data_IF_230135702739
#
_entry.id   IF_230135702739
#
_cell.length_a   1.000
_cell.length_b   1.000
_cell.length_c   1.000
_cell.angle_alpha   90.00
_cell.angle_beta   90.00
_cell.angle_gamma   90.00
#
_symmetry.space_group_name_H-M   'P 1'
#
loop_
_entity.id
_entity.type
_entity.pdbx_description
1 polymer ?
#
# COMPACT_ATOMS: atom_id res chain seq x y z
N UNK A 1 -1.60 13.99 -18.05
CA UNK A 1 -2.52 12.48 -17.60
C UNK A 1 -1.38 11.59 -17.21
N UNK A 2 -1.50 11.14 -16.29
CA UNK A 2 -0.16 10.12 -16.39
C UNK A 2 -0.60 8.69 -16.95
N UNK A 3 0.29 8.13 -16.97
CA UNK A 3 0.39 6.58 -18.00
C UNK A 3 0.53 5.85 -17.71
N UNK A 4 0.43 4.83 -17.82
CA UNK A 4 0.91 3.13 -18.08
C UNK A 4 2.25 2.76 -18.04
N UNK A 5 2.65 3.13 -19.16
CA UNK A 5 4.13 3.99 -19.88
C UNK A 5 5.02 4.65 -18.96
N UNK A 6 4.02 5.79 -18.63
CA UNK A 6 5.12 6.67 -17.63
C UNK A 6 5.54 5.75 -16.08
N UNK A 7 4.39 5.34 -15.58
CA UNK A 7 4.37 4.60 -14.49
C UNK A 7 5.70 3.36 -14.29
N UNK A 8 5.28 2.65 -15.70
CA UNK A 8 6.68 1.68 -15.96
C UNK A 8 8.15 2.29 -16.29
N UNK A 9 8.00 3.45 -16.92
CA UNK A 9 9.59 4.54 -17.27
C UNK A 9 10.15 4.77 -15.94
N UNK A 10 9.00 5.25 -14.99
CA UNK A 10 9.45 5.53 -13.76
C UNK A 10 9.94 4.31 -12.61
N UNK A 11 9.69 3.73 -12.92
CA UNK A 11 9.93 2.30 -11.67
C UNK A 11 11.12 1.21 -12.70
N UNK A 12 10.97 1.11 -14.05
CA UNK A 12 12.68 0.67 -14.78
C UNK A 12 13.50 2.14 -14.35
N UNK A 13 13.29 3.20 -14.70
CA UNK A 13 14.21 4.35 -14.37
C UNK A 13 15.77 3.93 -14.94
N UNK A 14 16.94 3.58 -14.85
CA UNK A 14 17.75 3.93 -15.34
C UNK A 14 18.55 2.29 -15.16
N UNK A 15 17.42 1.27 -14.74
CA UNK A 15 17.92 -0.02 -14.54
C UNK A 15 18.38 -0.56 -15.77
N UNK A 16 18.89 -2.04 -15.22
CA UNK A 16 19.69 -2.25 -16.33
C UNK A 16 18.58 -3.16 -17.81
N UNK A 17 19.75 -2.88 -18.72
CA UNK A 17 18.66 -2.90 -20.17
C UNK A 17 18.06 -4.68 -20.21
N UNK A 18 18.06 -5.65 -18.74
CA UNK A 18 17.49 -6.80 -18.73
C UNK A 18 16.58 -7.12 -17.00
N UNK A 19 15.35 -7.40 -16.77
CA UNK A 19 14.81 -7.75 -15.80
C UNK A 19 13.39 -6.76 -15.68
N UNK A 20 12.55 -7.35 -14.74
CA UNK A 20 11.86 -6.34 -14.08
C UNK A 20 11.65 -5.79 -12.78
N UNK A 21 10.98 -4.77 -13.02
CA UNK A 21 10.96 -3.99 -11.48
C UNK A 21 10.50 -4.55 -10.17
N UNK A 22 11.12 -4.80 -9.19
CA UNK A 22 10.56 -5.24 -8.05
C UNK A 22 10.17 -4.37 -6.97
N UNK A 23 8.95 -4.36 -6.42
CA UNK A 23 8.31 -3.11 -5.53
C UNK A 23 8.26 -4.37 -4.10
N UNK A 24 8.29 -3.35 -3.07
CA UNK A 24 7.80 -3.48 -1.53
C UNK A 24 6.55 -2.15 -1.36
N UNK A 25 6.44 -1.30 -1.69
CA UNK A 25 4.90 -0.95 -1.76
C UNK A 25 3.85 -1.52 -1.54
N UNK A 26 3.11 -1.33 -0.24
CA UNK A 26 1.58 -2.49 -0.06
C UNK A 26 2.41 -3.63 0.46
N UNK A 27 3.51 -4.31 0.47
CA UNK A 27 4.10 -5.13 0.88
C UNK A 27 4.32 -4.83 2.64
N UNK A 28 5.24 -3.61 2.64
CA UNK A 28 6.09 -3.41 4.15
C UNK A 28 5.18 -2.20 4.83
N UNK A 29 3.92 -1.56 3.72
CA UNK A 29 3.05 -0.51 4.50
C UNK A 29 2.71 -1.30 5.81
N UNK A 30 2.04 -2.42 6.00
CA UNK A 30 1.11 -2.75 7.31
C UNK A 30 2.42 -2.96 8.54
N UNK A 31 3.51 -3.68 8.19
CA UNK A 31 4.17 -4.27 8.81
C UNK A 31 6.27 -4.23 8.00
N UNK A 32 6.91 -4.15 9.07
CA UNK A 32 8.22 -4.16 8.81
C UNK A 32 8.80 -5.29 9.18
N UNK A 33 9.73 -5.93 8.61
CA UNK A 33 10.42 -6.83 9.03
C UNK A 33 11.03 -6.66 10.18
N UNK A 34 11.02 -7.67 11.18
CA UNK A 34 11.84 -7.06 12.07
C UNK A 34 13.46 -7.17 12.12
N UNK A 35 13.97 -8.15 11.52
CA UNK A 35 15.57 -7.51 11.04
C UNK A 35 15.65 -6.65 10.38
N UNK A 36 14.98 -6.02 9.57
CA UNK A 36 15.35 -4.62 9.38
C UNK A 36 15.10 -3.44 10.41
N UNK A 37 13.89 -3.60 11.16
CA UNK A 37 14.34 -2.55 12.89
C UNK A 37 15.37 -2.82 13.76
N UNK A 38 15.67 -4.18 13.83
CA UNK A 38 16.72 -4.47 14.83
C UNK A 38 18.09 -3.61 14.33
N UNK A 39 18.23 -3.75 13.00
CA UNK A 39 19.34 -2.95 12.26
C UNK A 39 19.68 -1.47 12.26
N UNK A 40 18.71 -0.73 12.25
CA UNK A 40 18.02 0.86 12.37
C UNK A 40 17.93 0.98 13.88
N UNK A 41 17.39 0.46 14.46
CA UNK A 41 16.44 0.90 16.26
C UNK A 41 17.83 -0.41 17.19
N UNK A 42 18.91 -0.10 17.25
CA UNK A 42 20.01 -0.96 18.00
C UNK A 42 19.37 -1.50 19.10
N UNK A 43 18.29 -0.75 19.96
CA UNK A 43 17.28 -1.09 20.89
C UNK A 43 16.07 -1.48 20.37
N UNK A 44 15.43 -2.60 21.12
CA UNK A 44 14.24 -3.01 20.47
C UNK A 44 13.40 -2.00 21.39
N UNK A 45 13.50 -1.68 22.20
CA UNK A 45 12.81 -0.22 23.31
C UNK A 45 12.39 0.82 22.55
N UNK A 46 13.56 1.04 21.36
CA UNK A 46 13.33 2.55 20.28
C UNK A 46 12.26 1.68 18.91
N UNK A 47 11.60 0.50 19.11
CA UNK A 47 10.84 0.46 17.71
C UNK A 47 9.29 1.40 18.02
N UNK A 48 9.02 1.57 18.86
CA UNK A 48 7.46 2.59 18.19
C UNK A 48 8.36 4.10 18.22
N UNK A 49 9.43 4.63 18.03
CA UNK A 49 10.18 5.76 18.28
C UNK A 49 10.48 5.90 16.76
N UNK A 50 10.92 4.57 15.96
CA UNK A 50 10.99 4.46 14.88
C UNK A 50 10.04 5.26 13.52
N UNK A 51 8.33 5.31 14.23
CA UNK A 51 7.67 5.43 13.17
C UNK A 51 7.17 6.73 13.44
N UNK A 52 7.78 7.42 14.45
CA UNK A 52 7.46 8.87 15.30
C UNK A 52 8.42 9.62 14.62
N UNK A 53 9.94 9.60 14.30
CA UNK A 53 10.64 10.03 13.61
C UNK A 53 10.94 9.45 12.44
N UNK A 54 11.10 11.09 11.58
CA UNK A 54 11.23 10.68 10.30
C UNK A 54 12.65 10.35 9.65
N UNK A 55 13.47 10.84 10.41
CA UNK A 55 15.17 10.06 10.29
C UNK A 55 15.48 8.72 10.00
N UNK A 56 14.94 8.26 11.62
CA UNK A 56 14.72 6.41 11.31
C UNK A 56 13.95 6.35 10.64
N UNK A 57 12.70 6.72 10.58
CA UNK A 57 11.90 5.97 8.82
C UNK A 57 12.54 6.24 8.04
N UNK A 58 13.15 7.11 7.41
CA UNK A 58 14.06 7.38 5.92
C UNK A 58 14.85 6.73 6.20
N UNK A 59 15.90 6.26 7.21
CA UNK A 59 16.90 5.57 7.42
C UNK A 59 16.58 3.93 7.23
N UNK A 60 15.31 3.64 7.96
CA UNK A 60 15.44 2.17 7.90
C UNK A 60 14.71 1.99 6.23
N UNK A 61 13.77 2.76 5.57
CA UNK A 61 13.15 2.59 4.12
C UNK A 61 14.59 2.61 3.35
N UNK A 62 15.66 2.91 3.42
CA UNK A 62 16.81 3.18 2.74
C UNK A 62 17.61 1.40 3.12
N UNK A 63 17.44 1.19 4.62
CA UNK A 63 18.35 0.26 4.72
C UNK A 63 17.38 -1.32 4.07
N UNK A 64 16.29 -0.91 4.33
CA UNK A 64 15.80 -1.91 3.46
C UNK A 64 15.50 -2.01 1.63
N UNK A 65 15.62 -0.96 1.05
CA UNK A 65 15.74 -0.62 -0.13
C UNK A 65 17.26 -1.12 -0.17
N UNK A 66 18.66 -0.74 -0.11
CA UNK A 66 20.00 -1.07 -0.16
C UNK A 66 20.46 -2.74 0.13
N UNK A 67 19.47 -3.18 1.24
CA UNK A 67 19.60 -4.77 1.43
C UNK A 67 18.80 -5.41 0.04
N UNK A 68 17.47 -4.92 -0.28
CA UNK A 68 16.58 -5.81 -0.71
C UNK A 68 17.01 -5.61 -2.35
N UNK A 69 17.21 -4.59 -2.80
CA UNK A 69 17.53 -4.25 -4.40
C UNK A 69 15.82 -3.80 -4.80
N UNK A 70 15.13 -3.34 -3.87
CA UNK A 70 13.68 -3.00 -5.36
C UNK A 70 14.24 -1.77 -5.54
N UNK A 71 12.90 -1.78 -6.60
CA UNK A 71 13.65 -0.44 -7.62
C UNK A 71 12.69 0.37 -7.33
N UNK A 72 12.03 1.29 -6.22
CA UNK A 72 11.57 2.14 -5.69
C UNK A 72 12.19 2.45 -4.09
N UNK A 73 11.93 3.42 -3.78
CA UNK A 73 11.52 3.74 -2.01
C UNK A 73 10.17 3.86 -1.65
N UNK A 74 10.27 2.89 -0.98
CA UNK A 74 8.36 2.78 -0.17
C UNK A 74 8.68 3.21 1.39
N UNK A 75 7.86 3.87 1.64
CA UNK A 75 7.19 3.97 3.01
C UNK A 75 7.03 2.61 4.01
N UNK A 76 7.49 2.64 4.94
CA UNK A 76 7.12 1.13 6.07
C UNK A 76 5.98 2.28 6.82
N UNK A 77 5.27 0.91 7.48
CA UNK A 77 4.14 1.54 8.12
C UNK A 77 2.69 2.56 7.86
N UNK A 78 2.68 2.70 6.86
CA UNK A 78 1.97 3.88 6.69
C UNK A 78 0.37 3.51 6.79
N UNK A 79 -0.05 2.67 7.10
CA UNK A 79 -1.29 1.90 6.45
C UNK A 79 -2.14 2.62 7.64
N UNK A 80 -1.75 3.61 8.92
CA UNK A 80 -2.73 4.10 9.77
C UNK A 80 -2.54 5.89 10.08
N UNK A 81 -2.12 6.10 8.95
CA UNK A 81 -1.06 7.27 9.53
C UNK A 81 -2.54 8.44 9.41
N UNK A 82 -3.33 8.43 8.60
CA UNK A 82 -4.94 9.04 8.43
C UNK A 82 -5.96 8.39 9.34
N UNK A 83 -6.07 7.37 10.17
CA UNK A 83 -6.94 7.13 10.91
C UNK A 83 -6.70 7.29 12.08
N UNK A 84 -5.38 7.56 12.61
CA UNK A 84 -4.57 8.02 13.76
C UNK A 84 -4.93 9.77 13.91
N UNK A 85 -4.87 10.45 13.04
CA UNK A 85 -5.20 11.52 12.53
C UNK A 85 -6.72 11.96 12.91
N UNK A 86 -7.70 11.14 12.71
CA UNK A 86 -9.15 10.87 13.30
C UNK A 86 -9.03 10.55 14.51
N UNK A 87 -8.25 10.04 15.28
CA UNK A 87 -8.28 9.54 16.69
C UNK A 87 -8.53 8.33 16.97
N UNK A 88 -8.21 7.49 15.45
CA UNK A 88 -8.30 5.96 15.72
C UNK A 88 -7.10 5.83 15.99
N UNK A 89 -7.12 4.37 16.82
CA UNK A 89 -5.77 3.66 16.62
C UNK A 89 -4.61 4.17 17.40
N UNK A 90 -4.83 5.30 18.80
CA UNK A 90 -3.35 6.23 18.99
C UNK A 90 -2.63 4.98 19.61
N UNK A 91 -3.10 4.09 20.27
CA UNK A 91 -2.15 2.70 21.24
C UNK A 91 -1.26 2.24 20.77
N UNK A 92 -1.18 1.49 19.11
CA UNK A 92 -1.00 0.19 19.35
C UNK A 92 0.74 0.92 18.69
N UNK A 93 1.06 2.00 19.13
CA UNK A 93 2.34 2.45 18.88
C UNK A 93 3.29 2.88 20.15
N UNK A 94 2.76 2.97 21.18
CA UNK A 94 2.79 3.28 22.93
C UNK A 94 3.18 2.44 23.79
N UNK A 95 3.42 1.18 23.43
CA UNK A 95 3.68 -0.06 24.30
C UNK A 95 3.69 -1.21 23.58
N UNK A 96 5.35 -2.23 24.09
CA UNK A 96 5.77 -3.66 24.13
C UNK A 96 4.71 -4.58 23.10
N UNK A 97 4.26 -4.59 21.70
CA UNK A 97 3.56 -5.23 21.43
C UNK A 97 4.38 -4.48 19.79
N UNK A 98 4.84 -5.56 18.59
CA UNK A 98 4.99 -4.93 17.34
C UNK A 98 3.64 -4.90 16.81
N UNK A 99 4.00 -3.93 15.47
CA UNK A 99 2.40 -2.97 14.65
C UNK A 99 1.60 -4.44 14.75
N UNK A 100 1.43 -5.71 14.65
CA UNK A 100 0.94 -6.60 14.21
C UNK A 100 -0.03 -7.83 14.87
N UNK A 101 0.74 -7.67 16.17
CA UNK A 101 -0.02 -8.17 17.36
C UNK A 101 -1.07 -7.75 17.92
N UNK A 102 -2.00 -7.50 16.97
CA UNK A 102 -3.50 -6.98 17.57
C UNK A 102 -4.04 -8.07 18.83
N UNK A 103 -3.73 -7.48 19.86
CA UNK A 103 -4.24 -8.48 21.13
C UNK A 103 -5.87 -8.77 20.57
N UNK A 104 -5.56 -10.46 20.46
CA UNK A 104 -7.14 -10.19 20.40
C UNK A 104 -8.04 -10.46 21.81
N UNK A 105 -7.54 -9.21 22.41
CA UNK A 105 -8.20 -8.78 23.72
C UNK A 105 -8.59 -7.18 23.68
N UNK A 106 -7.90 -6.83 22.97
CA UNK A 106 -8.14 -5.19 23.06
C UNK A 106 -9.39 -4.80 22.72
N UNK A 107 -10.02 -3.57 23.99
CA UNK A 107 -10.98 -3.54 23.38
C UNK A 107 -11.09 -2.31 22.39
N UNK A 108 -11.33 -2.37 20.83
CA UNK A 108 -11.14 -1.32 20.45
C UNK A 108 -12.45 -0.37 20.14
N UNK A 109 -11.73 0.99 20.82
CA UNK A 109 -13.11 1.96 20.88
C UNK A 109 -12.73 2.75 19.55
N UNK A 110 -13.70 2.94 18.76
CA UNK A 110 -13.75 3.22 17.76
C UNK A 110 -14.56 4.46 17.57
N UNK A 111 -13.94 5.70 17.04
CA UNK A 111 -14.10 7.08 16.92
C UNK A 111 -15.61 7.72 16.50
N UNK A 112 -16.26 6.71 15.73
CA UNK A 112 -17.59 6.98 15.70
C UNK A 112 -18.29 5.85 16.03
N UNK A 113 -19.59 5.89 16.99
CA UNK A 113 -20.25 5.26 17.39
C UNK A 113 -21.62 4.90 16.23
N UNK A 114 -21.81 5.55 15.54
CA UNK A 114 -22.88 5.27 14.51
C UNK A 114 -22.33 6.34 13.08
N UNK A 115 -22.96 6.29 11.43
CA UNK A 115 -22.35 6.61 10.62
C UNK A 115 -22.88 8.27 10.63
N UNK A 116 -23.37 8.66 10.99
CA UNK A 116 -23.71 10.43 11.43
C UNK A 116 -22.56 10.97 11.85
N UNK A 117 -21.97 10.17 12.75
CA UNK A 117 -21.00 10.77 13.55
C UNK A 117 -20.47 11.55 12.78
N UNK A 118 -19.49 11.21 11.74
CA UNK A 118 -18.12 11.41 10.42
C UNK A 118 -18.74 12.77 10.79
N UNK A 119 -20.21 13.23 10.33
CA UNK A 119 -20.35 15.11 10.43
C UNK A 119 -19.90 15.54 11.72
N UNK A 120 -19.18 15.20 12.66
CA UNK A 120 -18.47 15.81 13.50
C UNK A 120 -16.93 15.83 13.43
N UNK A 121 -16.50 15.31 12.49
CA UNK A 121 -15.34 15.19 12.00
C UNK A 121 -14.42 16.40 11.26
N UNK A 122 -13.80 16.91 11.48
CA UNK A 122 -12.68 18.20 10.80
C UNK A 122 -12.05 17.63 9.71
N UNK A 123 -11.74 18.06 8.37
CA UNK A 123 -10.96 17.89 7.59
C UNK A 123 -9.44 17.43 7.70
N UNK A 124 -8.79 16.54 7.60
CA UNK A 124 -7.26 16.94 8.33
C UNK A 124 -6.38 17.62 7.50
N UNK A 125 -5.53 18.14 7.98
CA UNK A 125 -4.24 19.42 7.56
C UNK A 125 -2.87 18.35 7.88
N UNK A 126 -2.76 18.21 6.59
CA UNK A 126 -1.57 17.02 6.27
C UNK A 126 -0.10 17.58 7.16
N UNK A 127 0.13 18.82 7.09
CA UNK A 127 1.50 19.34 8.02
C UNK A 127 1.07 19.58 9.18
N UNK A 128 0.27 19.03 10.03
CA UNK A 128 -0.12 19.50 11.56
C UNK A 128 -1.16 17.83 12.26
N UNK A 129 -1.65 17.51 11.57
CA UNK A 129 -2.04 16.21 12.34
C UNK A 129 -1.51 15.29 11.78
N UNK A 130 -1.45 14.44 13.25
CA UNK A 130 -1.49 13.01 13.96
C UNK A 130 0.10 12.84 13.21
N UNK A 131 0.59 11.49 12.39
CA UNK A 131 2.08 11.31 12.18
C UNK A 131 1.77 11.30 10.26
N UNK A 132 1.36 12.36 10.30
CA UNK A 132 1.66 12.86 8.28
C UNK A 132 2.73 14.14 8.52
N UNK A 133 2.68 14.71 9.43
CA UNK A 133 4.38 15.40 8.95
C UNK A 133 5.26 14.77 9.31
N UNK A 134 5.80 13.31 10.13
CA UNK A 134 6.34 12.91 9.75
C UNK A 134 6.64 12.12 8.60
N UNK A 135 5.40 11.64 8.05
CA UNK A 135 5.54 10.98 6.77
C UNK A 135 6.32 11.85 5.66
N UNK A 136 5.04 13.28 5.47
CA UNK A 136 5.97 14.66 4.62
C UNK A 136 7.12 14.37 4.55
N UNK A 137 8.20 14.55 5.83
CA UNK A 137 9.62 15.30 6.35
C UNK A 137 10.40 13.93 5.80
N UNK A 138 9.81 12.97 6.10
CA UNK A 138 10.55 11.54 5.72
C UNK A 138 10.82 11.07 4.20
N UNK A 139 9.62 11.77 3.22
CA UNK A 139 9.91 11.65 2.13
C UNK A 139 11.02 12.67 1.30
N UNK A 140 10.78 13.80 2.45
CA UNK A 140 11.85 14.90 2.12
C UNK A 140 13.34 14.24 1.47
N UNK A 141 13.44 13.50 3.02
CA UNK A 141 14.64 13.36 3.26
C UNK A 141 14.98 11.67 2.30
N UNK A 142 13.88 10.85 2.13
CA UNK A 142 14.28 10.08 1.14
C UNK A 142 14.43 10.55 -0.32
N UNK A 143 13.77 11.39 -1.07
CA UNK A 143 14.48 12.15 -1.89
C UNK A 143 15.52 13.07 -2.32
N UNK A 144 15.71 13.81 -1.23
CA UNK A 144 17.02 14.25 -1.05
C UNK A 144 18.82 12.86 -0.48
N UNK A 145 18.08 11.86 -0.33
CA UNK A 145 19.32 10.92 0.29
C UNK A 145 19.48 10.07 -1.78
N UNK A 146 18.28 9.78 -2.24
CA UNK A 146 18.34 9.30 -3.26
C UNK A 146 17.67 9.37 -4.61
N UNK A 147 17.80 10.38 -4.91
CA UNK A 147 17.76 11.72 -5.91
C UNK A 147 16.26 11.09 -7.27
N UNK A 148 17.99 10.08 -7.43
CA UNK A 148 17.21 9.10 -9.27
C UNK A 148 16.86 7.98 -9.06
N UNK A 149 16.29 7.48 -7.36
CA UNK A 149 15.33 6.27 -7.25
C UNK A 149 14.06 6.82 -6.90
N UNK A 150 12.74 6.30 -7.49
CA UNK A 150 11.68 6.76 -7.37
C UNK A 150 11.63 6.78 -6.18
N UNK A 151 10.60 7.70 -5.33
CA UNK A 151 9.74 7.47 -3.97
C UNK A 151 8.46 7.24 -4.20
N UNK A 152 7.63 6.28 -3.90
CA UNK A 152 6.30 5.92 -3.67
C UNK A 152 5.65 6.45 -2.27
N UNK A 153 4.61 6.90 -2.19
CA UNK A 153 3.59 7.57 -1.66
C UNK A 153 2.39 6.47 -1.29
N UNK A 154 2.22 6.28 -0.23
CA UNK A 154 1.00 5.01 0.34
C UNK A 154 -0.21 5.56 0.63
N UNK A 155 -0.72 5.39 0.32
CA UNK A 155 -2.47 6.08 0.75
C UNK A 155 -3.35 4.86 1.10
N UNK A 156 -4.11 4.59 2.34
CA UNK A 156 -5.20 4.06 2.57
C UNK A 156 -6.82 4.24 2.01
N UNK A 157 -7.18 3.46 1.39
CA UNK A 157 -8.36 3.82 0.33
C UNK A 157 -9.93 3.88 1.33
N UNK A 158 -10.70 4.99 1.22
CA UNK A 158 -11.93 5.19 1.80
C UNK A 158 -12.35 4.29 2.31
N UNK A 159 -12.83 2.90 1.91
CA UNK A 159 -13.52 1.99 2.50
C UNK A 159 -12.29 1.01 3.88
N UNK A 160 -11.50 1.20 3.67
CA UNK A 160 -10.42 0.46 4.81
C UNK A 160 -10.71 1.51 5.75
N UNK A 161 -10.13 2.81 5.54
CA UNK A 161 -9.49 4.08 6.25
C UNK A 161 -11.50 4.08 7.37
N UNK A 162 -12.59 4.24 6.32
CA UNK A 162 -13.78 3.86 7.53
C UNK A 162 -14.27 2.92 8.31
N UNK A 163 -13.30 1.41 7.71
CA UNK A 163 -13.80 0.95 8.91
C UNK A 163 -12.75 0.96 10.04
N UNK A 164 -11.55 1.79 9.66
CA UNK A 164 -10.97 2.32 11.01
C UNK A 164 -11.54 3.37 11.70
N UNK A 165 -12.48 3.90 11.53
CA UNK A 165 -12.95 5.31 12.56
C UNK A 165 -14.01 4.64 12.71
N UNK A 166 -15.24 3.44 12.14
CA UNK A 166 -16.30 2.84 12.69
C UNK A 166 -15.95 1.02 12.50
N UNK A 167 -16.83 0.86 13.17
CA UNK A 167 -17.38 -0.81 13.47
C UNK A 167 -17.76 -1.61 11.79
N UNK A 168 -16.40 -1.91 11.70
CA UNK A 168 -17.15 -3.07 10.28
C UNK A 168 -18.09 -3.15 10.45
N UNK A 169 -19.23 -4.10 10.96
CA UNK A 169 -20.24 -4.65 10.92
C UNK A 169 -21.57 -3.41 10.96
N UNK A 170 -21.08 -1.97 11.51
CA UNK A 170 -21.87 -1.17 11.04
C UNK A 170 -22.14 -0.48 10.08
N UNK A 171 -20.64 -0.97 9.24
CA UNK A 171 -20.00 -0.09 7.96
C UNK A 171 -21.22 -0.51 7.26
N UNK A 172 -20.68 -2.23 7.22
CA UNK A 172 -21.67 -3.29 6.26
C UNK A 172 -22.94 -3.29 6.04
N UNK A 173 -23.57 -2.63 7.75
CA UNK A 173 -25.37 -2.60 7.54
C UNK A 173 -25.61 -1.38 7.05
N UNK A 174 -24.79 -0.14 7.15
CA UNK A 174 -24.39 1.00 6.14
C UNK A 174 -24.83 0.98 4.45
N UNK A 175 -24.49 -0.04 3.44
CA UNK A 175 -24.33 -0.22 2.41
C UNK A 175 -25.60 -0.54 2.56
N UNK A 176 -26.89 -1.22 2.75
CA UNK A 176 -28.30 -1.38 2.87
C UNK A 176 -29.12 -0.11 3.22
N UNK A 177 -28.47 0.19 4.61
CA UNK A 177 -29.73 0.67 5.11
C UNK A 177 -29.23 2.56 5.07
N UNK A 178 -28.47 3.05 4.61
CA UNK A 178 -27.86 4.30 5.03
C UNK A 178 -27.26 4.39 4.04
N UNK A 179 -26.88 4.01 2.41
CA UNK A 179 -26.53 3.88 1.48
C UNK A 179 -25.95 5.57 0.81
N UNK A 180 -26.59 6.62 0.92
CA UNK A 180 -26.32 7.85 0.65
C UNK A 180 -25.13 8.76 1.56
N UNK A 181 -25.91 8.17 2.94
CA UNK A 181 -25.11 9.09 4.29
C UNK A 181 -23.78 8.06 3.81
N UNK A 182 -23.30 6.89 3.73
CA UNK A 182 -22.18 6.77 3.50
C UNK A 182 -21.48 6.95 2.05
N UNK A 183 -21.99 7.23 1.22
CA UNK A 183 -21.28 8.06 -0.06
C UNK A 183 -21.28 8.93 0.24
N UNK A 184 -21.66 10.10 1.13
CA UNK A 184 -21.06 11.02 1.94
C UNK A 184 -20.14 10.85 2.33
N UNK A 185 -20.05 10.24 3.74
CA UNK A 185 -18.75 9.60 4.31
C UNK A 185 -17.48 9.12 3.72
N UNK A 186 -18.02 8.59 2.39
CA UNK A 186 -16.40 8.06 1.81
C UNK A 186 -16.02 9.16 1.11
N UNK A 187 -16.99 10.19 0.70
CA UNK A 187 -16.29 11.50 -0.24
C UNK A 187 -15.71 12.05 0.61
N UNK A 188 -16.55 12.37 1.87
CA UNK A 188 -15.56 13.47 3.06
C UNK A 188 -13.89 12.68 3.31
N UNK A 189 -13.65 11.39 3.44
CA UNK A 189 -12.24 10.68 3.35
C UNK A 189 -11.90 11.05 2.68
N UNK A 190 -12.29 10.66 0.71
CA UNK A 190 -11.58 10.58 -0.37
C UNK A 190 -10.91 12.00 -0.81
N UNK A 191 -11.83 12.86 -0.39
CA UNK A 191 -11.31 14.55 0.08
C UNK A 191 -9.56 14.74 0.90
N UNK A 192 -10.12 14.16 1.92
CA UNK A 192 -8.68 13.95 2.70
C UNK A 192 -7.65 13.44 2.63
N UNK A 193 -7.65 12.18 1.91
CA UNK A 193 -7.15 11.63 1.20
C UNK A 193 -6.16 12.04 0.23
N UNK A 194 -6.55 12.22 -0.83
CA UNK A 194 -6.30 13.33 -1.76
C UNK A 194 -5.78 14.57 -1.10
N UNK A 195 -5.94 15.21 -0.44
CA UNK A 195 -5.26 16.39 0.58
C UNK A 195 -3.54 15.97 0.93
N UNK A 196 -3.88 14.36 1.60
CA UNK A 196 -2.55 14.06 2.16
C UNK A 196 -1.80 13.57 1.10
N UNK A 197 -2.36 13.05 -0.28
CA UNK A 197 -1.92 12.34 -1.20
C UNK A 197 -0.97 13.78 -2.06
N UNK A 198 -1.74 14.78 -2.31
CA UNK A 198 -1.23 16.49 -2.77
C UNK A 198 0.46 16.69 -2.19
N UNK A 199 -0.52 16.55 -0.49
CA UNK A 199 1.04 16.95 0.00
C UNK A 199 2.66 15.90 0.29
N UNK A 200 2.06 14.89 -0.01
CA UNK A 200 2.65 13.52 -0.25
C UNK A 200 3.83 13.68 -1.83
N UNK A 201 2.83 14.24 -2.80
CA UNK A 201 3.41 14.45 -4.36
C UNK A 201 4.79 15.88 -3.80
N UNK A 202 4.11 16.93 -3.43
CA UNK A 202 4.82 18.01 -2.98
C UNK A 202 6.48 17.58 -2.06
N UNK A 203 5.99 16.74 -1.10
CA UNK A 203 7.21 16.06 -0.08
C UNK A 203 8.20 15.18 -1.30
N UNK A 204 7.88 14.70 -2.35
CA UNK A 204 8.63 14.20 -3.07
C UNK A 204 8.49 12.79 -3.29
N UNK A 205 7.06 12.45 -3.25
CA UNK A 205 6.25 11.13 -3.96
C UNK A 205 5.88 11.45 -5.36
N UNK A 206 6.48 10.32 -6.27
CA UNK A 206 6.49 10.46 -8.04
C UNK A 206 5.36 9.65 -8.29
N UNK A 207 4.71 8.33 -7.42
CA UNK A 207 3.57 7.58 -7.59
C UNK A 207 3.12 7.57 -6.68
N UNK A 208 2.27 6.29 -6.76
CA UNK A 208 1.19 6.37 -5.27
C UNK A 208 0.60 5.08 -5.25
N UNK A 209 0.48 3.98 -4.40
CA UNK A 209 -0.48 2.83 -3.89
C UNK A 209 -1.25 3.10 -2.77
N UNK A 210 -2.51 2.88 -3.56
CA UNK A 210 -3.58 2.78 -2.36
C UNK A 210 -3.92 1.29 -2.28
N UNK A 211 -4.13 1.47 -0.96
CA UNK A 211 -4.47 -0.07 -0.48
C UNK A 211 -5.77 0.14 0.49
N UNK A 212 -6.61 -1.00 -0.04
CA UNK A 212 -8.07 -0.93 0.62
C UNK A 212 -8.15 -2.37 0.42
N UNK A 213 -7.84 -3.06 1.30
CA UNK A 213 -7.72 -4.29 2.22
C UNK A 213 -9.55 -4.87 2.03
N UNK A 214 -10.16 -3.56 2.54
CA UNK A 214 -11.69 -3.73 3.03
C UNK A 214 -12.53 -3.86 1.45
N UNK A 215 -12.05 -3.34 0.70
CA UNK A 215 -12.86 -2.98 -0.39
C UNK A 215 -12.83 -4.58 -1.47
N UNK A 216 -13.00 -5.91 -1.03
CA UNK A 216 -12.59 -6.64 -2.12
C UNK A 216 -14.03 -7.43 -2.50
N UNK A 217 -13.91 -7.52 -3.49
CA UNK A 217 -15.12 -8.24 -4.46
C UNK A 217 -16.49 -9.65 -3.22
N UNK A 218 -15.49 -10.43 -2.09
CA UNK A 218 -16.02 -11.15 -1.11
C UNK A 218 -16.74 -10.55 0.06
N UNK A 219 -15.87 -9.21 0.37
CA UNK A 219 -16.80 -8.44 1.28
C UNK A 219 -17.94 -8.03 0.63
N UNK A 220 -17.90 -6.68 -0.40
CA UNK A 220 -18.60 -6.14 -1.30
C UNK A 220 -19.93 -6.69 -2.03
N UNK A 221 -18.94 -7.94 -2.70
CA UNK A 221 -19.93 -7.89 -4.45
C UNK A 221 -19.54 -7.21 -4.74
N UNK A 222 -19.34 -7.17 -6.63
CA UNK A 222 -18.91 -6.16 -7.57
C UNK A 222 -20.05 -5.30 -7.18
N UNK A 223 -21.23 -5.38 -7.29
CA UNK A 223 -22.26 -4.23 -7.41
C UNK A 223 -21.92 -2.88 -6.39
N UNK A 224 -22.10 -3.45 -5.06
CA UNK A 224 -21.27 -2.27 -4.27
C UNK A 224 -19.97 -1.97 -4.33
N UNK A 225 -18.97 -2.33 -4.93
CA UNK A 225 -17.91 -2.71 -5.13
C UNK A 225 -17.82 -1.19 -6.17
N UNK A 226 -18.72 -1.57 -7.42
CA UNK A 226 -18.53 -0.09 -8.26
C UNK A 226 -19.42 1.34 -7.67
N UNK A 227 -20.21 1.15 -6.04
CA UNK A 227 -20.72 2.28 -5.99
C UNK A 227 -20.32 2.60 -4.69
N UNK A 228 -19.06 1.72 -3.49
CA UNK A 228 -18.88 2.63 -2.85
C UNK A 228 -17.09 2.63 -2.86
N UNK A 229 -16.32 2.14 -3.89
CA UNK A 229 -14.96 1.60 -3.82
C UNK A 229 -14.52 2.63 -5.26
N UNK A 230 -15.25 2.09 -6.43
CA UNK A 230 -14.51 2.42 -7.89
C UNK A 230 -15.02 4.01 -7.93
N UNK A 231 -15.82 4.86 -7.40
CA UNK A 231 -15.93 6.20 -8.01
C UNK A 231 -14.93 6.85 -7.12
N UNK A 232 -14.53 6.71 -5.99
CA UNK A 232 -13.35 7.35 -5.20
C UNK A 232 -12.19 7.21 -5.28
N UNK A 233 -11.76 6.15 -5.91
CA UNK A 233 -10.60 5.37 -6.42
C UNK A 233 -10.52 6.23 -7.63
N UNK A 234 -11.45 6.16 -8.67
CA UNK A 234 -11.46 7.17 -9.67
C UNK A 234 -11.27 8.59 -9.44
N UNK A 235 -12.08 9.44 -8.34
CA UNK A 235 -11.28 10.44 -7.80
C UNK A 235 -9.73 10.99 -7.64
N UNK A 236 -9.87 10.21 -6.78
CA UNK A 236 -8.10 9.92 -6.46
C UNK A 236 -7.05 10.07 -7.77
N UNK A 237 -7.41 9.27 -8.47
CA UNK A 237 -6.70 8.71 -9.56
C UNK A 237 -6.52 9.94 -10.73
N UNK A 238 -7.44 11.00 -10.77
CA UNK A 238 -8.37 12.10 -11.54
C UNK A 238 -6.90 13.13 -10.98
N UNK A 239 -7.18 13.31 -9.47
CA UNK A 239 -6.34 14.08 -8.96
C UNK A 239 -4.83 14.12 -8.77
N UNK A 240 -4.24 12.95 -8.53
CA UNK A 240 -3.01 12.15 -8.72
C UNK A 240 -2.37 12.60 -10.34
N UNK A 241 -3.41 12.21 -11.23
CA UNK A 241 -3.06 12.36 -12.73
C UNK A 241 -2.70 13.97 -13.30
N UNK A 242 -3.73 15.05 -12.40
CA UNK A 242 -3.52 16.41 -12.31
C UNK A 242 -2.09 16.16 -11.72
N UNK A 243 -1.29 16.13 -11.05
CA UNK A 243 0.14 16.32 -10.44
C UNK A 243 0.73 15.61 -11.05
N UNK A 244 0.39 14.56 -12.08
CA UNK A 244 1.71 14.08 -12.94
C UNK A 244 1.95 12.55 -12.21
N UNK A 245 1.38 12.13 -10.90
CA UNK A 245 1.83 11.05 -10.24
C UNK A 245 0.58 9.92 -10.50
N UNK A 246 1.45 8.85 -11.56
CA UNK A 246 0.69 7.57 -11.15
C UNK A 246 0.32 7.03 -10.51
N UNK A 247 -1.29 6.26 -10.04
CA UNK A 247 -1.61 5.41 -9.16
C UNK A 247 -1.66 3.80 -9.42
N UNK A 248 -1.24 2.90 -8.31
CA UNK A 248 -1.12 2.00 -8.50
C UNK A 248 -2.42 1.90 -6.91
N UNK A 249 -3.49 0.73 -7.68
CA UNK A 249 -4.73 0.07 -6.61
C UNK A 249 -4.13 -1.44 -6.20
N UNK A 250 -4.13 -1.30 -4.82
CA UNK A 250 -4.47 -3.03 -4.43
C UNK A 250 -5.77 -3.50 -4.12
N UNK A 251 -5.91 -4.38 -4.61
CA UNK A 251 -7.43 -4.67 -4.52
C UNK A 251 -7.08 -6.58 -4.37
N UNK A 252 -7.34 -6.93 -3.04
CA UNK A 252 -7.34 -7.83 -2.53
C UNK A 252 -8.00 -9.67 -3.49
N UNK A 253 -8.06 -10.64 -2.92
CA UNK A 253 -9.19 -11.28 -3.54
C UNK A 253 -9.00 -11.52 -4.40
N UNK A 254 -10.28 -12.60 -5.19
CA UNK A 254 -10.65 -13.42 -6.18
C UNK A 254 -10.64 -11.65 -7.60
N UNK A 255 -9.90 -11.69 -8.20
CA UNK A 255 -9.90 -10.88 -9.36
C UNK A 255 -11.15 -10.77 -10.43
N UNK A 256 -11.11 -11.81 -10.46
CA UNK A 256 -12.23 -12.24 -11.76
C UNK A 256 -13.73 -11.85 -11.29
N UNK A 257 -14.01 -11.47 -10.13
CA UNK A 257 -15.49 -11.13 -9.55
C UNK A 257 -15.25 -9.42 -10.18
N UNK A 258 -14.30 -8.53 -10.27
CA UNK A 258 -13.86 -7.43 -10.07
C UNK A 258 -14.12 -6.95 -11.98
N UNK A 259 -13.97 -8.04 -12.94
CA UNK A 259 -13.01 -7.83 -14.14
C UNK A 259 -13.61 -6.82 -14.91
N UNK A 260 -15.01 -6.83 -15.02
CA UNK A 260 -15.67 -5.24 -15.89
C UNK A 260 -15.47 -4.43 -14.99
N UNK A 261 -15.12 -3.94 -13.68
CA UNK A 261 -14.91 -2.93 -13.35
C UNK A 261 -13.60 -2.53 -13.12
N UNK A 262 -12.47 -3.44 -13.30
CA UNK A 262 -11.19 -3.07 -13.93
C UNK A 262 -11.15 -1.66 -14.85
N UNK A 263 -11.61 -2.29 -16.10
CA UNK A 263 -11.71 -1.63 -17.51
C UNK A 263 -12.35 0.12 -16.78
N UNK A 264 -12.52 0.09 -15.95
CA UNK A 264 -13.73 1.91 -15.65
C UNK A 264 -12.80 2.22 -14.52
N UNK A 265 -11.78 1.25 -14.02
CA UNK A 265 -10.47 2.16 -12.96
C UNK A 265 -9.64 3.24 -13.84
N UNK A 266 -9.43 4.15 -13.18
CA UNK A 266 -8.41 5.63 -13.94
C UNK A 266 -7.19 5.56 -13.41
N UNK A 267 -6.57 4.29 -12.16
CA UNK A 267 -5.96 4.01 -12.21
C UNK A 267 -4.58 3.29 -13.65
N UNK A 268 -3.36 3.86 -13.37
CA UNK A 268 -2.44 3.34 -14.07
C UNK A 268 -1.88 1.76 -13.87
N UNK A 269 -1.77 1.34 -12.82
CA UNK A 269 -1.40 -0.28 -11.97
C UNK A 269 -2.48 -0.57 -11.17
N UNK A 270 -2.74 -2.19 -11.63
CA UNK A 270 -3.29 -2.80 -10.53
C UNK A 270 -2.79 -3.87 -9.97
N UNK A 271 -2.54 -4.42 -8.36
CA UNK A 271 -2.06 -4.67 -7.70
C UNK A 271 -2.80 -5.56 -7.45
N UNK A 272 -2.30 -6.82 -7.64
CA UNK A 272 -3.40 -8.64 -7.88
C UNK A 272 -2.88 -9.10 -6.85
N UNK A 273 -3.24 -10.10 -6.00
CA UNK A 273 -3.48 -11.58 -5.77
C UNK A 273 -2.95 -12.10 -6.69
N UNK A 274 -3.81 -12.62 -7.82
CA UNK A 274 -3.57 -13.40 -8.36
C UNK A 274 -3.59 -12.65 -9.95
N UNK A 275 -3.01 -13.23 -11.19
CA UNK A 275 -3.06 -12.61 -12.38
C UNK A 275 -4.34 -13.36 -12.61
N UNK A 276 -5.67 -13.06 -13.40
CA UNK A 276 -6.74 -13.96 -13.40
C UNK A 276 -6.23 -14.06 -15.24
N UNK A 277 -6.40 -15.09 -15.55
CA UNK A 277 -6.50 -15.91 -16.69
C UNK A 277 -7.68 -15.26 -17.74
N UNK A 278 -6.93 -14.44 -18.91
CA UNK A 278 -8.43 -13.96 -19.95
C UNK A 278 -8.92 -12.73 -19.43
N UNK A 279 -8.75 -12.25 -18.65
CA UNK A 279 -9.17 -11.03 -18.04
C UNK A 279 -9.26 -9.51 -19.36
N UNK A 280 -10.24 -9.55 -20.21
CA UNK A 280 -10.40 -8.80 -21.22
C UNK A 280 -10.85 -7.15 -19.78
N UNK A 281 -10.22 -5.93 -20.15
CA UNK A 281 -10.11 -5.13 -19.57
C UNK A 281 -8.91 -4.57 -18.66
N UNK A 282 -7.75 -5.36 -18.68
CA UNK A 282 -6.99 -5.27 -17.95
C UNK A 282 -5.31 -4.71 -19.09
N UNK A 283 -6.21 -4.53 -20.23
CA UNK A 283 -5.31 -3.36 -21.30
C UNK A 283 -4.98 -2.56 -21.17
N UNK A 284 -3.97 -2.06 -21.04
CA UNK A 284 -3.08 -0.35 -20.62
C UNK A 284 -3.05 -0.63 -19.15
N UNK A 285 -2.92 -1.50 -18.46
CA UNK A 285 -2.59 -1.27 -17.09
C UNK A 285 -1.30 -2.00 -17.17
N UNK A 286 -0.67 -1.30 -15.86
CA UNK A 286 0.37 -2.31 -15.38
C UNK A 286 -0.29 -3.42 -13.90
N UNK A 287 0.49 -4.74 -14.58
CA UNK A 287 -0.29 -5.40 -13.44
C UNK A 287 0.94 -5.57 -12.73
N UNK A 288 0.78 -5.70 -11.10
CA UNK A 288 1.75 -5.68 -10.17
C UNK A 288 1.76 -6.58 -9.26
N UNK A 289 2.58 -7.61 -8.88
CA UNK A 289 2.61 -8.41 -7.96
C UNK A 289 3.16 -10.06 -8.26
N UNK A 290 2.91 -10.81 -7.91
CA UNK A 290 2.74 -12.12 -8.99
C UNK A 290 3.96 -13.02 -7.88
N UNK A 291 4.28 -12.66 -6.15
CA UNK A 291 4.79 -13.13 -5.82
C UNK A 291 3.79 -13.37 -4.53
N UNK A 292 3.14 -15.09 -4.08
CA UNK A 292 2.39 -15.17 -2.91
C UNK A 292 3.15 -14.50 -1.60
N UNK A 293 2.74 -13.90 -1.09
CA UNK A 293 3.10 -13.62 0.64
C UNK A 293 4.09 -14.43 1.72
N UNK A 294 2.98 -15.71 1.53
CA UNK A 294 2.89 -17.06 2.39
C UNK A 294 4.27 -17.28 1.80
N UNK A 295 5.07 -17.77 0.26
CA UNK A 295 5.84 -18.04 0.14
C UNK A 295 6.78 -17.05 0.76
N UNK A 296 7.17 -15.99 1.07
CA UNK A 296 7.91 -15.51 1.72
C UNK A 296 8.56 -15.78 3.12
N UNK A 297 7.34 -16.22 3.32
CA UNK A 297 7.50 -16.28 5.18
C UNK A 297 8.15 -17.64 5.13
N UNK A 298 8.84 -17.65 6.49
CA UNK A 298 9.64 -19.08 6.71
C UNK A 298 10.97 -19.16 6.08
N UNK A 299 11.10 -18.40 4.68
CA UNK A 299 12.18 -18.76 4.13
C UNK A 299 13.70 -18.87 5.10
N UNK A 300 14.11 -20.41 4.82
CA UNK A 300 15.38 -20.38 5.67
C UNK A 300 16.74 -20.56 3.99
N UNK A 301 16.50 -19.70 3.42
CA UNK A 301 17.49 -19.94 1.87
C UNK A 301 18.21 -20.96 1.89
N UNK A 302 17.52 -22.03 1.49
CA UNK A 302 17.87 -22.88 0.73
C UNK A 302 17.75 -23.06 -0.66
N UNK A 303 18.97 -23.50 -1.30
CA UNK A 303 18.41 -23.40 -3.02
C UNK A 303 17.11 -23.95 -3.56
N UNK A 304 16.34 -24.48 -2.48
CA UNK A 304 15.27 -25.30 -3.13
C UNK A 304 14.30 -23.72 -3.17
N UNK A 305 13.88 -23.35 -1.89
CA UNK A 305 13.56 -22.28 -1.80
C UNK A 305 13.69 -20.73 -2.81
N UNK A 306 15.01 -20.65 -2.99
CA UNK A 306 15.44 -19.33 -3.67
C UNK A 306 14.73 -20.04 -5.20
N UNK A 307 14.81 -21.24 -6.03
CA UNK A 307 14.37 -21.81 -6.86
C UNK A 307 12.69 -21.39 -7.02
N UNK A 308 11.88 -22.13 -6.18
CA UNK A 308 10.84 -22.04 -6.01
C UNK A 308 10.13 -20.29 -6.09
N UNK A 309 11.16 -19.56 -5.37
CA UNK A 309 10.32 -17.29 -5.56
C UNK A 309 10.83 -17.70 -7.66
N UNK A 310 12.00 -18.25 -7.67
CA UNK A 310 12.34 -17.80 -9.42
C UNK A 310 11.04 -18.44 -9.94
N UNK A 311 10.47 -19.51 -9.94
CA UNK A 311 9.23 -20.37 -10.77
C UNK A 311 8.21 -19.03 -10.70
N UNK A 312 7.99 -18.91 -9.05
CA UNK A 312 7.17 -17.78 -8.99
C UNK A 312 7.07 -16.51 -9.90
N UNK A 313 8.40 -16.17 -10.18
CA UNK A 313 8.52 -15.00 -10.64
C UNK A 313 8.00 -14.94 -12.21
N UNK A 314 8.60 -16.42 -12.71
CA UNK A 314 8.69 -17.02 -14.28
C UNK A 314 7.03 -17.01 -14.47
N UNK A 315 6.41 -17.86 -13.46
CA UNK A 315 5.03 -17.89 -14.07
C UNK A 315 4.26 -16.57 -13.88
N UNK A 316 4.74 -15.15 -12.92
CA UNK A 316 3.92 -14.07 -13.05
C UNK A 316 3.96 -13.27 -14.67
N UNK A 317 5.48 -13.47 -14.72
CA UNK A 317 5.80 -12.63 -15.99
C UNK A 317 5.07 -13.31 -17.46
N UNK A 318 4.74 -15.04 -17.13
CA UNK A 318 4.14 -15.83 -18.06
C UNK A 318 2.47 -15.03 -18.23
N UNK A 319 1.90 -14.84 -17.02
CA UNK A 319 0.69 -14.06 -16.44
C UNK A 319 0.46 -12.68 -17.00
N UNK A 320 1.20 -12.05 -17.33
CA UNK A 320 1.48 -10.87 -17.88
C UNK A 320 1.49 -9.56 -16.63
N UNK A 321 2.10 -9.92 -15.36
CA UNK A 321 2.76 -9.31 -14.57
C UNK A 321 4.41 -8.50 -15.59
N UNK A 322 3.72 -7.66 -15.40
CA UNK A 322 4.81 -6.14 -15.45
C UNK A 322 5.98 -5.50 -14.17
N UNK A 323 5.66 -5.71 -13.26
CA UNK A 323 6.37 -5.29 -12.08
C UNK A 323 5.78 -6.23 -11.21
N UNK A 324 7.09 -6.90 -10.63
CA UNK A 324 7.04 -8.26 -9.33
C UNK A 324 6.66 -7.46 -8.23
N UNK A 325 6.11 -8.23 -7.30
CA UNK A 325 6.15 -7.88 -5.79
C UNK A 325 5.12 -8.45 -4.97
N UNK A 326 5.59 -8.52 -3.70
CA UNK A 326 4.65 -9.59 -3.02
C UNK A 326 3.23 -9.24 -2.99
N UNK A 327 2.23 -10.37 -3.32
CA UNK A 327 1.04 -10.22 -3.83
C UNK A 327 -0.34 -9.46 -2.54
N UNK A 328 0.50 -9.29 -0.64
CA UNK A 328 -0.14 -8.48 -0.21
C UNK A 328 1.15 -7.87 0.46
N UNK A 329 0.26 -7.59 2.20
CA UNK A 329 1.06 -7.50 3.06
C UNK A 329 1.65 -8.56 3.46
N UNK A 330 2.73 -8.34 3.89
CA UNK A 330 3.84 -8.81 4.94
C UNK A 330 3.71 -9.01 6.20
N UNK A 331 4.14 -10.48 6.76
CA UNK A 331 4.49 -10.43 8.28
C UNK A 331 5.96 -9.86 8.60
N UNK A 332 5.28 -9.39 9.80
CA UNK A 332 7.11 -8.76 10.04
C UNK A 332 8.22 -9.67 10.52
N UNK A 333 7.49 -11.26 10.50
CA UNK A 333 8.81 -12.55 10.48
C UNK A 333 9.48 -12.60 9.19
N UNK A 334 8.92 -12.14 8.04
CA UNK A 334 9.52 -12.19 6.41
C UNK A 334 10.91 -11.67 6.73
N UNK A 335 11.87 -12.62 6.00
CA UNK A 335 13.37 -12.19 5.85
C UNK A 335 13.55 -11.17 5.43
N UNK A 336 14.72 -10.38 5.00
CA UNK A 336 15.00 -9.32 3.92
C UNK A 336 15.63 -10.65 2.93
N UNK A 337 16.53 -11.85 3.20
CA UNK A 337 16.97 -12.78 2.33
C UNK A 337 15.91 -13.05 1.37
N UNK A 338 14.64 -13.17 2.04
CA UNK A 338 13.49 -13.68 1.22
C UNK A 338 13.04 -12.37 0.26
N UNK A 339 12.93 -11.38 0.95
CA UNK A 339 13.05 -9.95 -0.36
C UNK A 339 14.08 -9.97 -1.72
N UNK A 340 15.50 -10.09 -1.04
CA UNK A 340 16.34 -9.93 -1.76
C UNK A 340 16.41 -11.23 -3.33
N UNK A 341 16.13 -12.48 -2.75
CA UNK A 341 15.95 -13.42 -3.41
C UNK A 341 14.66 -13.47 -4.30
N UNK A 342 13.48 -12.64 -4.35
CA UNK A 342 12.39 -12.37 -4.59
C UNK A 342 12.98 -11.07 -5.72
N UNK A 343 13.49 -10.19 -5.85
CA UNK A 343 14.00 -8.96 -6.01
C UNK A 343 15.73 -9.63 -7.16
N UNK A 344 16.28 -10.25 -7.02
CA UNK A 344 16.69 -10.75 -7.60
C UNK A 344 16.42 -12.06 -9.12
N UNK A 345 15.20 -12.60 -8.35
CA UNK A 345 14.71 -13.15 -9.58
C UNK A 345 14.52 -12.31 -10.17
N UNK A 346 13.70 -11.05 -9.97
CA UNK A 346 12.88 -10.60 -10.68
C UNK A 346 13.52 -9.79 -11.76
N UNK A 347 15.02 -9.16 -11.49
CA UNK A 347 15.98 -8.55 -12.36
C UNK A 347 16.41 -9.37 -13.36
N UNK A 348 16.75 -10.95 -13.06
CA UNK A 348 17.19 -12.04 -13.91
C UNK A 348 16.17 -12.67 -14.45
N UNK A 349 14.86 -12.32 -14.83
CA UNK A 349 13.98 -12.33 -15.27
C UNK A 349 13.57 -12.03 -16.86
N UNK A 350 14.37 -12.18 -17.77
CA UNK A 350 14.37 -11.93 -18.95
C UNK A 350 12.87 -11.63 -19.98
N UNK A 351 13.13 -10.07 -19.91
CA UNK A 351 12.24 -10.03 -21.18
C UNK A 351 12.43 -10.48 -22.61
#
# INVERSE_FOLDING_TARGET
MSSPRQLLTLLVGKAPEKGLPFLLSGAITGAVPDEALRAIALDPDLYPSVYNDPELLAGLSLYIHDTVGSSSLSLPCAMRVESEAYGGEKDLYAGESPPFELSRNAVFEYPLKELADYKGLKGLNPESDGRMPVVLETLRLLKLARRETPVIGDLVGPLSLATSLIDGKTLLRSIKSEGALLREFLGFLTENTISFARAQARAGAEAFFLLDPFATAEILGAEFFELFALPYYNRIAECLGEEGCPLIVHICGEPRLLADTFARMLCEGLSLHRAPAGLAGLDGKLLVGGIEALQLLGFGGSAQERAAIACSVEAAVSRGFSVIAPSCSLDATVSLGALQSAAGAALGAGI
#
